data_IF_956023245410
#
_entry.id   IF_956023245410
#
_cell.length_a   1.000
_cell.length_b   1.000
_cell.length_c   1.000
_cell.angle_alpha   90.00
_cell.angle_beta   90.00
_cell.angle_gamma   90.00
#
_symmetry.space_group_name_H-M   'P 1'
#
loop_
_entity.id
_entity.type
_entity.pdbx_description
1 polymer ?
#
# COMPACT_ATOMS: atom_id res chain seq x y z
N UNK A 1 -12.84 -11.54 53.21
CA UNK A 1 -12.62 -10.21 52.10
C UNK A 1 -11.51 -9.90 51.55
N UNK A 2 -10.44 -10.80 51.94
CA UNK A 2 -9.42 -10.44 51.09
C UNK A 2 -9.47 -11.44 49.46
N UNK A 3 -9.97 -12.47 49.96
CA UNK A 3 -10.11 -13.37 49.00
C UNK A 3 -11.04 -13.10 47.28
N UNK A 4 -11.79 -12.00 48.00
CA UNK A 4 -12.22 -11.40 46.76
C UNK A 4 -11.82 -10.40 46.21
N UNK A 5 -10.61 -9.64 46.71
CA UNK A 5 -10.08 -8.58 46.55
C UNK A 5 -9.09 -9.20 45.20
N UNK A 6 -8.71 -10.31 45.55
CA UNK A 6 -7.80 -10.78 44.84
C UNK A 6 -8.40 -10.82 43.61
N UNK A 7 -9.97 -11.77 43.47
CA UNK A 7 -10.35 -12.32 42.35
C UNK A 7 -10.34 -10.81 41.36
N UNK A 8 -11.05 -9.67 41.96
CA UNK A 8 -11.13 -8.52 41.22
C UNK A 8 -10.06 -7.77 40.44
N UNK A 9 -8.58 -7.82 41.14
CA UNK A 9 -7.69 -7.27 40.83
C UNK A 9 -7.23 -8.22 39.30
N UNK A 10 -7.14 -9.69 39.28
CA UNK A 10 -7.24 -10.37 38.30
C UNK A 10 -8.13 -10.02 37.00
N UNK A 11 -9.18 -10.33 37.29
CA UNK A 11 -10.27 -9.49 36.52
C UNK A 11 -9.67 -8.18 35.80
N UNK A 12 -9.35 -7.50 36.81
CA UNK A 12 -9.28 -6.08 35.96
C UNK A 12 -7.85 -6.13 35.04
N UNK A 13 -7.13 -6.74 35.61
CA UNK A 13 -5.77 -7.16 34.48
C UNK A 13 -6.19 -8.21 33.20
N UNK A 14 -6.67 -8.93 33.51
CA UNK A 14 -6.92 -9.46 32.17
C UNK A 14 -7.74 -8.85 30.99
N UNK A 15 -8.68 -7.40 31.35
CA UNK A 15 -9.10 -6.78 30.42
C UNK A 15 -8.52 -5.42 30.16
N UNK A 16 -7.26 -5.59 30.22
CA UNK A 16 -6.02 -4.62 29.48
C UNK A 16 -4.99 -5.31 28.25
N UNK A 17 -5.50 -6.34 28.13
CA UNK A 17 -4.87 -7.11 26.81
C UNK A 17 -5.37 -7.14 25.63
N UNK A 18 -6.36 -6.60 25.37
CA UNK A 18 -7.14 -6.62 23.78
C UNK A 18 -6.04 -5.43 23.35
N UNK A 19 -4.69 -5.77 23.08
CA UNK A 19 -4.11 -4.69 22.53
C UNK A 19 -4.65 -4.58 20.88
N UNK A 20 -5.82 -3.87 20.46
CA UNK A 20 -5.72 -3.36 19.33
C UNK A 20 -4.68 -2.77 18.90
N UNK A 21 -3.80 -3.94 18.01
CA UNK A 21 -3.09 -3.33 17.38
C UNK A 21 -3.19 -2.50 16.09
N UNK A 22 -3.09 -0.72 16.61
CA UNK A 22 -3.37 0.26 15.61
C UNK A 22 -2.65 0.20 14.51
N UNK A 23 -2.65 -0.26 13.28
CA UNK A 23 -1.62 -0.44 12.48
C UNK A 23 -1.03 1.38 12.22
N UNK A 24 0.45 1.01 12.55
CA UNK A 24 0.95 2.17 12.32
C UNK A 24 0.76 3.49 11.95
N UNK A 25 0.87 4.77 12.67
CA UNK A 25 0.29 6.09 11.85
C UNK A 25 0.70 6.12 10.83
N UNK A 26 0.32 5.82 9.58
CA UNK A 26 0.91 6.24 8.25
C UNK A 26 1.16 7.46 8.42
N UNK A 27 1.23 8.50 8.80
CA UNK A 27 2.09 9.71 9.50
C UNK A 27 3.27 9.81 10.02
N UNK A 28 3.54 9.14 10.43
CA UNK A 28 5.15 8.48 11.20
C UNK A 28 5.99 7.60 9.90
N UNK A 29 5.21 6.96 9.48
CA UNK A 29 5.51 5.77 8.69
C UNK A 29 4.73 4.88 7.92
N UNK A 30 5.48 3.56 7.49
CA UNK A 30 4.63 3.08 6.85
C UNK A 30 5.17 1.06 7.46
N UNK A 31 4.39 0.90 8.00
CA UNK A 31 4.55 -0.59 8.81
C UNK A 31 5.42 0.00 9.75
N UNK A 32 6.44 -0.55 10.46
CA UNK A 32 7.45 -0.58 11.62
C UNK A 32 8.39 0.60 11.31
N UNK A 33 8.33 1.62 10.06
CA UNK A 33 9.21 2.29 9.55
C UNK A 33 8.66 3.28 9.54
N UNK A 34 9.77 4.25 9.97
CA UNK A 34 9.32 5.72 9.90
C UNK A 34 9.86 6.33 8.25
N UNK A 35 8.60 7.55 7.74
CA UNK A 35 9.41 7.84 6.48
C UNK A 35 10.38 8.90 6.56
N UNK A 36 11.73 8.93 6.10
CA UNK A 36 12.92 9.55 6.04
C UNK A 36 14.00 8.73 6.69
N UNK A 37 13.42 7.29 6.89
CA UNK A 37 14.31 6.53 7.68
C UNK A 37 15.46 6.27 6.78
N UNK A 38 16.82 6.42 7.01
CA UNK A 38 17.90 5.94 5.90
C UNK A 38 17.93 4.32 6.01
N UNK A 39 18.06 3.69 4.68
CA UNK A 39 18.00 2.08 4.41
C UNK A 39 19.12 1.36 5.14
N UNK A 40 19.88 1.85 6.24
CA UNK A 40 20.41 0.59 7.03
C UNK A 40 19.72 0.31 8.42
N UNK A 41 18.59 1.26 8.42
CA UNK A 41 17.50 1.26 9.35
C UNK A 41 16.59 -0.20 8.79
N UNK A 42 16.55 -0.51 7.40
CA UNK A 42 15.82 -2.12 7.29
C UNK A 42 17.13 -3.12 6.93
N UNK A 43 16.13 -4.71 7.57
CA UNK A 43 16.64 -5.58 7.00
C UNK A 43 16.90 -6.76 6.36
N UNK A 44 17.43 -7.47 5.45
CA UNK A 44 16.48 -8.48 4.37
C UNK A 44 16.39 -7.74 3.34
N UNK A 45 16.10 -6.76 3.07
CA UNK A 45 15.92 -5.85 1.79
C UNK A 45 17.11 -6.02 0.77
N UNK A 46 16.50 -6.76 -0.64
CA UNK A 46 17.58 -6.50 -1.55
C UNK A 46 16.68 -6.02 -2.69
N UNK A 47 18.09 -5.21 -3.37
CA UNK A 47 18.01 -4.44 -4.15
C UNK A 47 16.94 -4.96 -5.62
N UNK A 48 16.10 -4.09 -6.15
CA UNK A 48 15.43 -4.58 -7.06
C UNK A 48 16.15 -3.66 -8.51
N UNK A 49 15.60 -2.33 -8.22
CA UNK A 49 16.49 -1.55 -9.36
C UNK A 49 16.86 -0.61 -8.70
N UNK A 50 17.48 0.67 -9.41
CA UNK A 50 17.94 1.83 -9.12
C UNK A 50 17.59 2.70 -10.68
N UNK A 51 17.80 4.21 -10.22
CA UNK A 51 17.61 5.34 -11.41
C UNK A 51 18.00 6.46 -10.65
N UNK A 52 19.33 6.87 -10.81
CA UNK A 52 19.66 8.02 -10.60
C UNK A 52 20.07 8.19 -9.24
N UNK A 53 19.31 8.72 -8.17
CA UNK A 53 19.66 8.88 -6.75
C UNK A 53 17.94 8.15 -6.03
N UNK A 54 17.51 7.27 -7.13
CA UNK A 54 16.31 7.02 -6.35
C UNK A 54 16.85 4.92 -6.55
N UNK A 55 16.27 4.20 -5.56
CA UNK A 55 16.53 2.88 -5.25
C UNK A 55 15.32 2.13 -5.02
N UNK A 56 15.06 1.62 -4.99
CA UNK A 56 14.08 0.21 -5.15
C UNK A 56 14.89 -0.95 -4.23
N UNK A 57 13.78 -1.24 -2.82
CA UNK A 57 14.23 -2.66 -2.61
C UNK A 57 12.81 -3.32 -2.08
N UNK A 58 13.10 -4.57 -2.44
CA UNK A 58 12.05 -5.70 -1.76
C UNK A 58 12.55 -6.60 -0.98
N UNK A 59 12.04 -7.42 0.06
CA UNK A 59 12.02 -8.54 0.90
C UNK A 59 10.92 -9.65 0.31
N UNK A 60 12.00 -10.55 -0.50
CA UNK A 60 10.81 -11.69 -0.31
C UNK A 60 10.64 -12.62 0.10
N UNK A 61 11.11 -12.41 0.94
CA UNK A 61 10.91 -13.57 2.18
C UNK A 61 9.96 -13.24 3.14
N UNK A 62 9.64 -12.14 3.17
CA UNK A 62 8.87 -11.39 4.38
C UNK A 62 7.45 -11.03 3.54
N UNK A 63 6.06 -11.79 4.29
CA UNK A 63 5.05 -11.44 3.65
C UNK A 63 4.37 -10.11 4.64
N UNK A 64 3.82 -9.28 4.28
CA UNK A 64 3.05 -8.14 5.06
C UNK A 64 1.54 -8.06 5.05
N UNK A 65 1.10 -7.73 6.18
CA UNK A 65 -0.32 -7.41 6.41
C UNK A 65 -0.76 -6.28 6.15
N UNK A 66 -1.18 -6.22 4.88
CA UNK A 66 -2.09 -4.17 4.79
C UNK A 66 -3.27 -4.41 4.79
N UNK A 67 -4.26 -3.32 5.08
CA UNK A 67 -5.53 -3.65 5.52
C UNK A 67 -6.25 -5.31 5.72
N UNK A 68 -5.61 -5.63 6.49
CA UNK A 68 -6.15 -6.70 6.60
C UNK A 68 -5.96 -8.26 5.20
N UNK A 69 -5.28 -7.60 4.34
CA UNK A 69 -4.99 -8.84 3.47
C UNK A 69 -2.82 -8.57 3.41
N UNK A 70 -3.10 -10.19 3.43
CA UNK A 70 -1.39 -10.62 3.71
C UNK A 70 -0.85 -10.10 1.60
N UNK A 71 0.40 -9.82 1.75
CA UNK A 71 0.76 -9.84 0.32
C UNK A 71 2.30 -9.94 0.13
N UNK A 72 3.09 -10.72 -0.15
CA UNK A 72 4.37 -10.66 -0.39
C UNK A 72 5.18 -9.61 -1.32
N UNK A 73 4.32 -8.91 -2.00
CA UNK A 73 4.87 -7.98 -2.98
C UNK A 73 4.94 -6.31 -2.56
N UNK A 74 5.91 -5.88 -1.70
CA UNK A 74 6.22 -4.48 -1.07
C UNK A 74 7.22 -4.00 -1.33
N UNK A 75 7.28 -3.41 -2.34
CA UNK A 75 8.88 -2.32 -2.64
C UNK A 75 8.50 -0.95 -2.01
N UNK A 76 9.67 -0.89 -1.56
CA UNK A 76 10.41 0.26 -0.79
C UNK A 76 11.37 1.06 -1.84
N UNK A 77 11.21 2.62 -1.77
CA UNK A 77 11.68 3.67 -2.55
C UNK A 77 12.34 4.42 -1.83
N UNK A 78 13.50 4.61 -1.97
CA UNK A 78 14.80 5.06 -1.27
C UNK A 78 15.02 6.40 -2.28
N UNK A 79 14.89 7.38 -1.81
CA UNK A 79 15.51 9.09 -2.51
C UNK A 79 16.92 8.89 -1.71
N UNK A 80 18.32 9.26 -2.39
CA UNK A 80 19.26 9.37 -1.48
C UNK A 80 19.17 8.61 0.01
N UNK A 81 19.47 7.54 -0.35
CA UNK A 81 18.52 6.44 0.80
C UNK A 81 18.04 6.87 1.60
N UNK A 82 17.14 7.72 1.78
CA UNK A 82 15.90 7.98 2.62
C UNK A 82 14.75 7.05 2.47
N UNK A 83 13.79 6.96 3.13
CA UNK A 83 12.79 5.99 2.84
C UNK A 83 11.31 7.11 2.23
N UNK A 84 11.15 7.00 1.65
CA UNK A 84 10.05 7.95 0.73
C UNK A 84 8.74 7.44 0.10
N UNK A 85 8.87 6.03 0.02
CA UNK A 85 7.37 5.33 -0.65
C UNK A 85 7.78 4.17 -0.71
N UNK A 86 6.63 3.68 -0.67
CA UNK A 86 5.96 1.79 -0.28
C UNK A 86 5.10 1.66 -1.76
N UNK A 87 5.40 0.85 -2.45
CA UNK A 87 4.60 0.25 -3.52
C UNK A 87 4.12 -0.77 -3.39
N UNK A 88 2.67 -1.24 -3.03
CA UNK A 88 2.51 -3.01 -2.92
C UNK A 88 1.11 -2.98 -3.76
N UNK A 89 1.53 -4.32 -4.86
CA UNK A 89 0.90 -4.98 -5.20
C UNK A 89 -0.42 -5.43 -5.12
N UNK A 90 -1.58 -5.15 -5.92
CA UNK A 90 -2.67 -5.87 -5.13
C UNK A 90 -3.21 -6.62 -6.36
N UNK A 91 -3.45 -7.80 -5.64
CA UNK A 91 -3.67 -9.25 -6.80
C UNK A 91 -4.79 -9.33 -7.02
N UNK A 92 -6.29 -9.41 -6.41
CA UNK A 92 -7.28 -9.06 -6.53
C UNK A 92 -8.48 -7.98 -6.73
N UNK A 93 -9.31 -8.06 -7.74
CA UNK A 93 -10.48 -6.77 -7.59
C UNK A 93 -10.96 -6.91 -5.96
N UNK A 94 -11.26 -7.90 -5.48
CA UNK A 94 -11.80 -8.17 -3.68
C UNK A 94 -10.52 -6.99 -3.28
N UNK A 95 -9.97 -7.17 -3.16
CA UNK A 95 -8.27 -6.91 -2.10
C UNK A 95 -8.43 -5.44 -2.65
N UNK A 96 -8.89 -4.49 -4.33
CA UNK A 96 -8.33 -3.70 -4.46
C UNK A 96 -9.86 -2.45 -3.69
N UNK A 97 -11.13 -3.37 -3.85
CA UNK A 97 -12.19 -2.49 -3.57
C UNK A 97 -11.93 -2.70 -1.67
N UNK A 98 -11.72 -3.50 -0.84
CA UNK A 98 -11.38 -3.29 0.50
C UNK A 98 -10.47 -2.94 0.66
N UNK A 99 -8.95 -2.73 0.06
CA UNK A 99 -8.60 -1.23 0.32
C UNK A 99 -9.14 -0.10 -0.38
N UNK A 100 -9.83 0.09 -1.22
CA UNK A 100 -10.61 1.30 -1.64
C UNK A 100 -11.31 1.78 -0.33
N UNK A 101 -12.19 0.83 0.17
CA UNK A 101 -13.06 0.96 0.91
C UNK A 101 -12.56 1.26 2.68
N UNK A 102 -11.41 0.65 2.71
CA UNK A 102 -10.91 1.11 4.15
C UNK A 102 -10.12 2.44 3.84
N UNK A 103 -9.18 3.00 2.67
CA UNK A 103 -9.07 4.03 2.39
C UNK A 103 -10.26 5.41 2.53
N UNK A 104 -11.00 4.71 2.54
CA UNK A 104 -11.77 6.06 2.15
C UNK A 104 -13.23 6.06 3.72
N UNK A 105 -12.97 5.00 4.27
CA UNK A 105 -13.24 5.57 5.62
C UNK A 105 -12.22 6.16 6.50
N UNK A 106 -11.16 5.78 6.23
CA UNK A 106 -10.14 6.26 7.19
C UNK A 106 -9.84 8.01 6.96
N UNK A 107 -9.61 8.30 5.53
CA UNK A 107 -9.09 9.55 4.99
C UNK A 107 -10.21 10.32 4.00
N UNK A 108 -11.71 9.96 4.09
CA UNK A 108 -12.87 10.02 3.46
C UNK A 108 -12.68 10.08 1.93
N UNK A 109 -13.44 10.78 0.90
CA UNK A 109 -13.44 10.57 -0.22
C UNK A 109 -12.47 10.50 -1.38
N UNK A 110 -12.10 9.69 -1.96
CA UNK A 110 -10.92 10.23 -2.76
C UNK A 110 -10.80 11.41 -4.04
N UNK A 111 -10.11 11.85 -4.36
CA UNK A 111 -10.08 12.28 -5.75
C UNK A 111 -9.62 11.56 -6.41
N UNK A 112 -10.89 11.15 -7.72
CA UNK A 112 -10.61 9.93 -8.83
C UNK A 112 -9.84 10.77 -9.78
N UNK A 113 -8.87 10.63 -10.62
CA UNK A 113 -8.21 10.43 -11.57
C UNK A 113 -8.59 9.56 -12.82
N UNK A 114 -9.18 10.01 -14.01
CA UNK A 114 -9.71 8.91 -15.12
C UNK A 114 -8.18 9.50 -16.33
N UNK A 115 -7.32 8.54 -16.26
CA UNK A 115 -6.31 8.54 -17.78
C UNK A 115 -6.75 7.80 -18.80
N UNK A 116 -7.70 8.40 -19.61
CA UNK A 116 -8.11 7.70 -20.69
C UNK A 116 -7.40 7.42 -22.31
N UNK A 117 -6.16 7.54 -22.06
CA UNK A 117 -5.02 7.48 -23.22
C UNK A 117 -4.52 6.09 -22.43
N UNK A 118 -4.76 5.98 -20.79
CA UNK A 118 -3.95 4.61 -20.52
C UNK A 118 -4.88 3.90 -19.63
N UNK A 119 -6.06 4.17 -20.01
CA UNK A 119 -7.39 3.05 -19.71
C UNK A 119 -6.54 2.89 -18.08
N UNK A 120 -6.57 3.90 -17.29
CA UNK A 120 -6.07 4.22 -16.17
C UNK A 120 -6.67 4.86 -15.24
N UNK A 121 -7.66 4.23 -14.31
CA UNK A 121 -8.22 4.97 -12.90
C UNK A 121 -7.35 5.13 -11.50
N UNK A 122 -7.33 6.15 -10.88
CA UNK A 122 -6.60 6.67 -9.68
C UNK A 122 -7.20 7.04 -8.98
N UNK A 123 -7.71 6.89 -7.75
CA UNK A 123 -8.01 6.87 -6.47
C UNK A 123 -6.86 7.61 -5.70
N UNK A 124 -6.95 8.62 -5.02
CA UNK A 124 -6.04 9.30 -4.55
C UNK A 124 -6.44 10.23 -2.95
N UNK A 125 -5.92 9.72 -2.05
CA UNK A 125 -5.97 10.68 -0.96
C UNK A 125 -4.64 11.54 -0.28
N UNK A 126 -4.88 12.45 0.07
CA UNK A 126 -3.74 13.37 0.51
C UNK A 126 -4.77 13.41 2.38
N UNK A 127 -3.43 13.23 2.97
CA UNK A 127 -3.84 13.01 4.67
C UNK A 127 -1.94 13.59 5.12
N UNK A 128 -1.82 14.75 5.74
CA UNK A 128 -0.85 15.64 5.90
C UNK A 128 0.79 15.65 4.64
N UNK A 129 1.45 14.43 5.62
CA UNK A 129 2.74 14.78 4.59
C UNK A 129 2.59 13.63 3.51
N UNK A 130 1.63 12.92 3.79
CA UNK A 130 1.45 11.26 3.47
C UNK A 130 0.25 11.16 2.08
N UNK A 131 0.79 11.00 0.89
CA UNK A 131 0.37 10.84 -0.59
C UNK A 131 -0.34 9.45 -0.78
N UNK A 132 -1.43 9.14 -0.68
CA UNK A 132 -2.01 7.38 -1.17
C UNK A 132 -2.15 7.71 -2.66
N UNK A 133 -2.01 6.33 -3.59
CA UNK A 133 -2.44 6.23 -4.76
C UNK A 133 -2.98 5.19 -5.28
N UNK A 134 -3.77 4.72 -5.06
CA UNK A 134 -4.62 3.14 -5.27
C UNK A 134 -4.95 3.13 -7.10
N UNK A 135 -4.35 2.53 -7.88
CA UNK A 135 -4.60 2.76 -9.11
C UNK A 135 -4.97 1.40 -9.95
N UNK A 136 -5.89 1.37 -11.15
CA UNK A 136 -6.09 0.27 -11.64
C UNK A 136 -5.71 0.40 -13.05
N UNK A 137 -4.87 -0.33 -13.79
CA UNK A 137 -4.59 0.00 -15.05
C UNK A 137 -5.53 -1.01 -15.85
N UNK A 138 -6.47 -0.90 -16.57
CA UNK A 138 -7.57 -2.06 -17.10
C UNK A 138 -6.87 -2.90 -17.97
N UNK A 139 -6.23 -1.94 -19.01
CA UNK A 139 -5.90 -2.36 -19.98
C UNK A 139 -4.80 -4.31 -19.93
N UNK A 140 -4.03 -3.62 -18.51
CA UNK A 140 -3.42 -4.53 -18.01
C UNK A 140 -3.58 -5.42 -17.05
N UNK A 141 -5.24 -4.83 -16.40
CA UNK A 141 -5.49 -6.24 -15.76
C UNK A 141 -4.52 -5.98 -14.10
N UNK A 142 -3.91 -5.18 -13.65
CA UNK A 142 -2.74 -4.69 -12.69
C UNK A 142 -3.48 -3.66 -12.44
N UNK A 143 -3.20 -3.70 -10.62
CA UNK A 143 -3.72 -2.82 -9.82
C UNK A 143 -2.36 -2.62 -8.61
N UNK A 144 -2.10 -1.34 -7.96
CA UNK A 144 -1.32 -1.03 -7.32
C UNK A 144 -1.50 0.09 -6.59
N UNK A 145 -1.29 -0.37 -5.28
CA UNK A 145 -1.64 0.84 -4.15
C UNK A 145 0.07 1.52 -3.70
N UNK A 146 0.35 2.60 -3.64
CA UNK A 146 1.37 3.40 -3.36
C UNK A 146 1.26 4.73 -2.51
N UNK A 147 2.09 4.70 -1.61
CA UNK A 147 2.23 5.67 -0.56
C UNK A 147 3.69 6.18 -0.64
N UNK A 148 3.40 7.53 -0.58
CA UNK A 148 4.49 8.36 -0.69
C UNK A 148 4.47 9.50 0.79
N UNK A 149 5.84 9.99 1.04
CA UNK A 149 5.84 10.59 1.78
C UNK A 149 6.56 12.07 0.92
N UNK A 150 5.24 13.48 0.89
CA UNK A 150 5.59 14.16 0.60
C UNK A 150 6.30 14.65 0.68
N UNK A 151 7.51 15.31 1.80
CA UNK A 151 8.31 16.07 1.26
C UNK A 151 9.78 15.82 0.49
N UNK A 152 9.56 14.28 0.75
CA UNK A 152 11.13 13.94 -0.15
C UNK A 152 10.77 13.09 -1.59
N UNK A 153 9.29 13.01 -1.73
CA UNK A 153 8.90 12.56 -2.91
C UNK A 153 8.47 14.31 -3.84
N UNK A 154 8.60 15.17 -3.27
CA UNK A 154 8.24 16.65 -4.06
C UNK A 154 9.96 16.39 -4.31
N UNK A 155 11.10 16.94 -3.93
CA UNK A 155 12.38 16.77 -4.48
C UNK A 155 12.66 15.44 -5.10
N UNK A 156 12.14 14.52 -5.37
CA UNK A 156 12.30 13.32 -6.19
C UNK A 156 11.39 14.10 -7.64
N UNK A 157 10.15 14.89 -7.56
CA UNK A 157 9.55 15.34 -9.13
C UNK A 157 10.38 16.11 -9.45
N UNK A 158 10.74 17.04 -8.82
CA UNK A 158 11.52 17.88 -9.13
C UNK A 158 12.68 17.43 -10.51
N UNK A 159 13.60 15.99 -9.88
CA UNK A 159 14.66 16.04 -10.34
C UNK A 159 14.61 15.08 -11.86
N UNK A 160 13.14 14.59 -11.18
CA UNK A 160 12.55 13.77 -12.39
C UNK A 160 11.18 13.23 -12.37
N UNK A 161 10.74 14.26 -13.63
CA UNK A 161 9.29 14.02 -14.13
C UNK A 161 8.68 13.02 -13.73
N UNK A 162 7.52 12.61 -12.87
CA UNK A 162 7.06 11.35 -12.94
C UNK A 162 8.15 9.88 -13.08
N UNK A 163 8.78 9.44 -11.82
CA UNK A 163 9.19 8.55 -11.80
C UNK A 163 8.15 7.57 -11.01
N UNK A 164 7.42 6.98 -12.51
CA UNK A 164 7.44 5.20 -11.79
C UNK A 164 8.88 4.65 -12.08
N UNK A 165 8.56 4.03 -11.09
CA UNK A 165 9.73 2.94 -10.83
C UNK A 165 9.71 2.27 -11.93
N UNK A 166 10.15 2.19 -12.85
CA UNK A 166 10.21 1.02 -13.91
C UNK A 166 10.84 -0.63 -12.84
N UNK A 167 10.26 -1.08 -11.59
CA UNK A 167 10.00 -2.03 -11.03
C UNK A 167 9.65 -3.40 -12.20
N UNK A 168 10.74 -4.09 -12.40
CA UNK A 168 10.62 -4.92 -13.71
C UNK A 168 9.43 -5.60 -13.22
N UNK A 169 8.42 -6.04 -14.00
CA UNK A 169 7.33 -7.02 -14.37
C UNK A 169 7.11 -8.28 -13.27
N UNK A 170 8.31 -8.52 -13.20
CA UNK A 170 8.24 -9.61 -12.64
C UNK A 170 8.68 -9.30 -11.13
N UNK A 171 9.10 -8.71 -10.53
CA UNK A 171 8.90 -7.93 -8.98
C UNK A 171 7.71 -8.11 -8.22
N UNK A 172 6.82 -7.73 -9.38
CA UNK A 172 5.45 -7.93 -8.96
C UNK A 172 4.69 -9.28 -9.77
N UNK A 173 5.39 -10.30 -9.40
CA UNK A 173 4.92 -11.47 -10.04
C UNK A 173 3.26 -11.89 -9.90
N UNK A 174 2.67 -11.00 -10.46
CA UNK A 174 1.41 -11.19 -10.62
C UNK A 174 1.26 -12.44 -11.78
N UNK A 175 0.88 -13.82 -11.69
CA UNK A 175 0.69 -14.78 -12.83
C UNK A 175 -0.27 -14.20 -13.57
N UNK A 176 0.09 -14.77 -15.25
CA UNK A 176 -0.84 -15.21 -16.05
C UNK A 176 -2.09 -15.29 -15.65
N UNK A 177 -2.50 -16.07 -14.53
CA UNK A 177 -3.82 -16.87 -14.26
C UNK A 177 -4.69 -15.72 -13.44
N UNK A 178 -3.92 -14.91 -12.65
CA UNK A 178 -4.40 -14.26 -11.81
C UNK A 178 -4.85 -12.41 -12.82
N UNK A 179 -3.97 -12.23 -13.66
CA UNK A 179 -4.27 -11.27 -14.67
C UNK A 179 -4.91 -11.98 -15.29
N UNK A 180 -5.10 -12.57 -15.55
CA UNK A 180 -6.85 -13.05 -17.15
C UNK A 180 -7.71 -13.10 -15.92
N UNK A 181 -8.14 -13.89 -14.99
CA UNK A 181 -9.04 -13.56 -13.86
C UNK A 181 -9.71 -11.96 -13.22
N UNK A 182 -8.59 -10.93 -13.37
CA UNK A 182 -8.87 -9.96 -12.88
C UNK A 182 -9.29 -9.13 -14.08
N UNK A 183 -9.17 -9.28 -15.29
CA UNK A 183 -9.72 -8.69 -16.56
C UNK A 183 -10.73 -9.26 -16.81
N UNK A 184 -11.19 -10.61 -16.49
CA UNK A 184 -12.41 -10.85 -16.57
C UNK A 184 -13.41 -10.58 -15.34
N UNK A 185 -13.19 -10.56 -14.09
CA UNK A 185 -13.75 -9.70 -13.47
C UNK A 185 -14.07 -8.29 -13.29
N UNK A 186 -13.27 -7.68 -14.45
CA UNK A 186 -13.57 -6.19 -14.79
C UNK A 186 -14.21 -5.98 -15.53
N UNK A 187 -14.45 -7.16 -16.59
CA UNK A 187 -15.30 -7.07 -17.94
C UNK A 187 -16.81 -7.19 -17.24
N UNK A 188 -16.89 -8.38 -16.51
CA UNK A 188 -18.03 -8.03 -15.42
C UNK A 188 -18.53 -7.25 -14.56
N UNK A 189 -17.82 -6.67 -14.28
CA UNK A 189 -17.93 -5.47 -13.13
C UNK A 189 -18.84 -4.46 -14.23
N UNK A 190 -18.05 -3.77 -15.23
CA UNK A 190 -18.82 -3.26 -16.37
C UNK A 190 -19.61 -3.58 -16.95
N UNK A 191 -19.99 -4.79 -17.51
CA UNK A 191 -21.38 -5.36 -17.64
C UNK A 191 -22.41 -4.90 -16.68
N UNK A 192 -21.98 -4.76 -15.44
CA UNK A 192 -23.13 -5.14 -15.11
C UNK A 192 -23.17 -3.47 -14.25
N UNK A 193 -22.29 -2.21 -14.44
CA UNK A 193 -23.02 -0.86 -14.19
C UNK A 193 -23.91 -0.85 -15.40
N UNK A 194 -23.20 -1.32 -16.50
CA UNK A 194 -23.93 -1.13 -17.68
C UNK A 194 -25.43 -1.68 -17.35
N UNK A 195 -25.79 -2.48 -17.05
CA UNK A 195 -27.27 -2.87 -16.58
C UNK A 195 -27.76 -2.38 -15.63
N UNK A 196 -27.10 -1.74 -15.03
CA UNK A 196 -27.84 -1.14 -13.48
C UNK A 196 -28.45 -2.09 -12.26
N UNK A 197 -27.46 -3.32 -12.00
CA UNK A 197 -26.98 -4.12 -10.85
C UNK A 197 -26.42 -3.41 -10.24
#
# INVERSE_FOLDING_TARGET
MEKFKQIIYGLIFMLISTGVLYGADLQEGFLETNWGAHISKFTGLKKVSQKGDISYYGNPQKSYTIFGVDTANVIFGFFKDKFFAAYVAVESISTFSRAKDHLTQKFGSPITILKTRNQQTISMWKHENIKIKLKLFEKEGKMKLAFYYSPLAAEVNETQREVFPQIPADAFSIDDRTRQETKKDLKLKREMDVFGF
#
